data_IF_512514074622
#
_entry.id   IF_512514074622
#
_cell.length_a   1.000
_cell.length_b   1.000
_cell.length_c   1.000
_cell.angle_alpha   90.00
_cell.angle_beta   90.00
_cell.angle_gamma   90.00
#
_symmetry.space_group_name_H-M   'P 1'
#
loop_
_entity.id
_entity.type
_entity.pdbx_description
1 polymer ?
#
# COMPACT_ATOMS: atom_id res chain seq x y z
N UNK A 1 11.48 -24.47 5.00
CA UNK A 1 10.40 -23.47 4.47
C UNK A 1 9.97 -22.18 5.12
N UNK A 2 9.25 -21.13 4.12
CA UNK A 2 9.45 -19.99 4.51
C UNK A 2 8.49 -19.37 6.02
N UNK A 3 8.64 -19.50 6.89
CA UNK A 3 7.98 -19.39 7.86
C UNK A 3 7.89 -17.97 8.29
N UNK A 4 6.36 -17.29 8.30
CA UNK A 4 6.06 -16.09 8.35
C UNK A 4 5.83 -15.52 9.70
N UNK A 5 6.49 -14.66 10.23
CA UNK A 5 6.42 -13.67 11.40
C UNK A 5 4.58 -13.96 11.67
N UNK A 6 4.09 -14.13 12.37
CA UNK A 6 2.28 -14.38 13.13
C UNK A 6 2.13 -13.04 13.96
N UNK A 7 1.54 -12.06 13.69
CA UNK A 7 0.96 -11.04 14.32
C UNK A 7 -0.40 -11.08 15.07
N UNK A 8 -0.29 -10.85 16.34
CA UNK A 8 -1.23 -11.60 17.58
C UNK A 8 -1.86 -10.99 18.20
N UNK A 9 -1.87 -9.72 18.24
CA UNK A 9 -2.27 -8.90 18.89
C UNK A 9 -2.53 -7.59 17.64
N UNK A 10 -3.63 -6.69 18.23
CA UNK A 10 -3.42 -5.27 17.46
C UNK A 10 -2.02 -4.13 17.46
N UNK A 11 -1.61 -4.70 18.83
CA UNK A 11 -0.17 -3.74 19.10
C UNK A 11 1.34 -4.09 17.73
N UNK A 12 1.11 -5.88 17.71
CA UNK A 12 1.78 -6.02 16.60
C UNK A 12 0.99 -5.70 14.88
N UNK A 13 -0.15 -5.63 14.56
CA UNK A 13 -0.77 -5.44 13.35
C UNK A 13 -0.08 -3.73 13.42
N UNK A 14 0.11 -2.64 14.80
CA UNK A 14 0.32 -1.52 14.59
C UNK A 14 1.46 -1.28 14.50
N UNK A 15 2.55 -2.38 14.80
CA UNK A 15 4.12 -2.22 14.41
C UNK A 15 4.46 -2.69 13.19
N UNK A 16 3.62 -3.84 12.67
CA UNK A 16 4.00 -3.98 11.14
C UNK A 16 3.74 -2.95 9.88
N UNK A 17 3.61 -2.12 10.25
CA UNK A 17 3.14 -1.23 9.68
C UNK A 17 2.20 -1.03 8.32
N UNK A 18 1.33 -2.55 8.04
CA UNK A 18 0.41 -2.62 7.50
C UNK A 18 -0.77 -1.72 7.34
N UNK A 19 -0.83 -1.56 6.10
CA UNK A 19 -2.27 -0.50 5.51
C UNK A 19 -2.00 1.05 5.74
N UNK A 20 -0.73 1.05 6.13
CA UNK A 20 -0.73 3.16 6.56
C UNK A 20 1.22 3.36 6.34
N UNK A 21 1.26 4.60 5.35
CA UNK A 21 0.22 5.48 5.93
C UNK A 21 -0.70 5.57 5.09
N UNK A 22 -1.91 6.70 5.42
CA UNK A 22 -2.67 6.91 4.38
C UNK A 22 -2.24 7.08 3.37
N UNK A 23 -2.76 7.13 1.74
CA UNK A 23 -4.25 6.66 1.86
C UNK A 23 -4.07 5.50 1.46
N UNK A 24 -3.27 4.45 2.34
CA UNK A 24 -3.27 3.14 1.47
C UNK A 24 -4.33 2.69 2.38
N UNK A 25 -5.27 1.54 2.01
CA UNK A 25 -6.39 0.56 2.06
C UNK A 25 -6.25 -0.32 2.87
N UNK A 26 -5.20 -0.88 3.27
CA UNK A 26 -5.21 -2.12 3.87
C UNK A 26 -5.97 -2.50 5.32
N UNK A 27 -5.72 -1.55 5.79
CA UNK A 27 -6.53 -1.73 7.16
C UNK A 27 -8.18 -1.84 6.70
N UNK A 28 -8.90 -1.42 5.81
CA UNK A 28 -9.73 -0.79 5.93
C UNK A 28 -10.42 -2.63 5.05
N UNK A 29 -9.54 -3.22 4.25
CA UNK A 29 -9.46 -4.49 3.27
C UNK A 29 -9.89 -5.38 4.67
N UNK A 30 -8.72 -5.53 5.75
CA UNK A 30 -8.87 -6.34 6.49
C UNK A 30 -9.96 -6.78 7.53
N UNK A 31 -10.72 -5.34 7.87
CA UNK A 31 -11.66 -4.66 8.96
C UNK A 31 -13.15 -5.68 8.10
N UNK A 32 -12.68 -5.26 6.74
CA UNK A 32 -14.26 -5.62 5.84
C UNK A 32 -13.85 -7.18 5.29
N UNK A 33 -13.01 -7.57 5.44
CA UNK A 33 -12.84 -9.21 4.95
C UNK A 33 -13.10 -9.50 6.06
N UNK A 34 -12.35 -9.53 7.47
CA UNK A 34 -12.71 -10.59 8.92
C UNK A 34 -14.18 -10.01 8.96
N UNK A 35 -14.63 -9.32 8.93
CA UNK A 35 -16.22 -8.72 8.93
C UNK A 35 -17.20 -9.26 8.39
N UNK A 36 -16.91 -9.77 7.18
CA UNK A 36 -17.93 -9.83 5.98
C UNK A 36 -17.46 -11.15 5.19
N UNK A 37 -16.21 -11.64 5.43
CA UNK A 37 -15.89 -12.85 4.13
C UNK A 37 -15.51 -13.70 5.89
N UNK A 38 -15.93 -13.68 7.10
CA UNK A 38 -15.51 -15.02 7.99
C UNK A 38 -16.31 -14.99 8.87
N UNK A 39 -16.39 -16.82 8.73
CA UNK A 39 -17.77 -16.91 10.02
C UNK A 39 -16.59 -18.06 11.01
N UNK A 40 -16.94 -17.42 11.85
CA UNK A 40 -16.50 -18.06 13.34
C UNK A 40 -17.49 -19.13 13.97
N UNK A 41 -16.97 -20.51 14.19
CA UNK A 41 -17.79 -21.34 14.36
C UNK A 41 -17.61 -21.78 16.12
N UNK A 42 -18.03 -22.25 16.85
CA UNK A 42 -18.24 -22.03 18.52
C UNK A 42 -16.58 -23.41 18.51
N UNK A 43 -16.71 -24.11 17.50
CA UNK A 43 -15.46 -24.96 17.55
C UNK A 43 -13.88 -24.59 17.55
N UNK A 44 -14.22 -23.29 17.29
CA UNK A 44 -12.64 -22.38 16.66
C UNK A 44 -12.36 -22.84 15.17
N UNK A 45 -13.43 -23.48 14.18
CA UNK A 45 -12.84 -23.39 12.86
C UNK A 45 -13.51 -21.99 12.13
N UNK A 46 -12.69 -21.63 11.06
CA UNK A 46 -13.23 -20.41 10.72
C UNK A 46 -13.42 -21.01 9.09
N UNK A 47 -14.67 -20.24 8.65
CA UNK A 47 -15.06 -20.76 7.70
C UNK A 47 -15.24 -19.30 6.68
N UNK A 48 -14.71 -19.40 5.37
CA UNK A 48 -14.54 -18.36 4.47
C UNK A 48 -15.92 -18.15 3.55
N UNK A 49 -16.85 -17.02 3.88
CA UNK A 49 -18.25 -16.82 3.23
C UNK A 49 -17.84 -16.65 2.17
N UNK A 50 -17.21 -15.28 1.69
CA UNK A 50 -16.77 -14.94 0.45
C UNK A 50 -16.91 -16.13 -0.68
N UNK A 51 -16.99 -16.14 -2.09
CA UNK A 51 -16.33 -16.37 -3.17
C UNK A 51 -14.81 -16.67 -4.14
N UNK A 52 -13.96 -16.69 -3.52
CA UNK A 52 -12.51 -16.54 -4.05
C UNK A 52 -12.66 -17.11 -5.60
N UNK A 53 -13.30 -18.40 -5.63
CA UNK A 53 -13.33 -19.01 -7.12
C UNK A 53 -13.55 -18.36 -7.94
N UNK A 54 -14.77 -17.84 -7.34
CA UNK A 54 -15.48 -16.86 -8.35
C UNK A 54 -14.98 -15.55 -8.78
N UNK A 55 -14.32 -15.12 -7.88
CA UNK A 55 -13.61 -13.81 -8.44
C UNK A 55 -13.87 -13.13 -7.81
N UNK A 56 -15.06 -12.96 -6.80
CA UNK A 56 -15.97 -12.05 -6.01
C UNK A 56 -15.15 -10.77 -5.45
N UNK A 57 -15.56 -9.52 -5.42
CA UNK A 57 -14.68 -8.46 -5.05
C UNK A 57 -13.28 -8.54 -5.23
N UNK A 58 -12.73 -8.99 -6.59
CA UNK A 58 -11.27 -8.73 -7.13
C UNK A 58 -10.70 -9.99 -6.53
N UNK A 59 -11.46 -11.02 -6.39
CA UNK A 59 -10.32 -12.45 -6.00
C UNK A 59 -9.88 -12.81 -6.85
N UNK A 60 -8.28 -13.22 -6.97
CA UNK A 60 -7.32 -13.94 -7.95
C UNK A 60 -7.09 -15.34 -7.30
N UNK A 61 -6.36 -16.37 -8.15
CA UNK A 61 -5.62 -17.00 -7.63
C UNK A 61 -4.15 -16.76 -7.47
N UNK A 62 -3.84 -17.02 -6.02
CA UNK A 62 -2.17 -16.32 -5.66
C UNK A 62 -1.38 -17.90 -5.82
N UNK A 63 -0.65 -17.71 -7.06
CA UNK A 63 0.06 -18.89 -7.18
C UNK A 63 1.31 -19.31 -6.54
N UNK A 64 2.08 -17.82 -5.78
CA UNK A 64 3.29 -17.85 -4.65
C UNK A 64 3.94 -17.88 -5.58
N UNK A 65 4.42 -17.71 -7.25
CA UNK A 65 6.01 -17.63 -7.58
C UNK A 65 7.03 -17.14 -7.10
N UNK A 66 6.63 -16.29 -6.38
CA UNK A 66 8.25 -15.55 -6.08
C UNK A 66 8.33 -16.30 -4.44
N UNK A 67 7.24 -17.33 -3.87
CA UNK A 67 7.59 -18.57 -2.47
C UNK A 67 7.59 -17.21 -1.49
N UNK A 68 6.91 -16.20 -1.16
CA UNK A 68 6.82 -14.93 -0.37
C UNK A 68 5.95 -15.93 0.88
N UNK A 69 5.22 -17.00 0.61
CA UNK A 69 4.31 -17.88 1.43
C UNK A 69 5.01 -19.34 1.48
N UNK A 70 4.69 -20.12 2.86
CA UNK A 70 4.89 -21.35 2.24
C UNK A 70 4.19 -22.64 0.94
N UNK A 71 4.89 -23.35 0.91
CA UNK A 71 4.46 -24.41 -0.21
C UNK A 71 3.48 -25.00 0.50
N UNK A 72 2.45 -25.40 -0.07
CA UNK A 72 1.40 -26.35 0.18
C UNK A 72 0.84 -26.92 -0.68
N UNK A 73 0.09 -28.15 -0.74
CA UNK A 73 -1.12 -28.96 -1.66
C UNK A 73 -2.33 -27.81 -1.84
N UNK A 74 -3.02 -27.07 -0.98
CA UNK A 74 -3.96 -26.02 -0.48
C UNK A 74 -3.77 -24.79 -2.01
N UNK A 75 -5.24 -24.00 -2.04
CA UNK A 75 -4.53 -23.21 -2.66
C UNK A 75 -5.02 -21.61 -2.27
N UNK A 76 -4.07 -20.82 -2.78
CA UNK A 76 -3.69 -19.37 -2.24
C UNK A 76 -4.79 -18.65 -3.23
N UNK A 77 -5.50 -17.94 -2.41
CA UNK A 77 -6.25 -16.82 -3.30
C UNK A 77 -5.75 -14.88 -2.61
N UNK A 78 -5.60 -14.42 -3.61
CA UNK A 78 -5.23 -12.66 -3.25
C UNK A 78 -6.63 -11.95 -3.13
N UNK A 79 -6.73 -11.01 -2.27
CA UNK A 79 -7.47 -9.48 -3.01
C UNK A 79 -6.84 -8.71 -2.39
N UNK A 80 -7.94 -7.06 -2.66
CA UNK A 80 -7.39 -5.92 -2.15
C UNK A 80 -6.57 -4.83 -3.49
N UNK A 81 -6.67 -5.99 -4.80
CA UNK A 81 -6.10 -5.02 -5.83
C UNK A 81 -7.21 -4.17 -6.58
N UNK A 82 -7.55 -2.74 -6.16
CA UNK A 82 -8.32 -1.73 -6.38
C UNK A 82 -8.92 -1.44 -8.31
N UNK A 83 -7.38 -1.92 -8.87
CA UNK A 83 -7.68 -2.02 -10.20
C UNK A 83 -8.44 -3.17 -10.89
N UNK A 84 -9.03 -3.96 -10.17
CA UNK A 84 -10.18 -5.04 -11.19
C UNK A 84 -11.65 -4.46 -11.14
N UNK A 85 -12.30 -4.49 -11.85
CA UNK A 85 -13.29 -3.89 -12.59
C UNK A 85 -14.56 -5.01 -10.80
N UNK A 86 -13.87 -6.07 -10.44
CA UNK A 86 -14.99 -6.70 -9.76
C UNK A 86 -14.53 -6.49 -8.23
N UNK A 87 -13.39 -5.65 -8.13
CA UNK A 87 -12.73 -4.76 -6.84
C UNK A 87 -14.31 -3.50 -6.54
N UNK A 88 -14.84 -3.14 -7.58
CA UNK A 88 -15.74 -1.84 -7.22
C UNK A 88 -17.02 -2.96 -6.20
N UNK A 89 -17.10 -3.83 -6.48
CA UNK A 89 -18.28 -4.57 -5.32
C UNK A 89 -17.39 -4.44 -3.86
N UNK A 90 -16.46 -4.08 -3.31
CA UNK A 90 -16.05 -4.07 -1.98
C UNK A 90 -16.49 -2.42 -1.79
N UNK A 91 -16.82 -2.55 -0.03
CA UNK A 91 -17.34 -1.50 0.57
C UNK A 91 -16.28 -0.24 -0.15
N UNK A 92 -17.51 0.97 -0.13
CA UNK A 92 -16.87 2.45 -0.55
C UNK A 92 -15.91 2.88 0.18
N UNK A 93 -15.99 2.84 1.57
CA UNK A 93 -14.72 2.95 2.49
C UNK A 93 -13.57 2.31 2.65
N UNK A 94 -14.00 1.04 1.74
CA UNK A 94 -12.35 -0.03 1.67
C UNK A 94 -11.42 0.85 0.28
N UNK A 95 -12.55 1.47 -0.70
CA UNK A 95 -12.00 2.06 -2.01
C UNK A 95 -11.70 3.25 -2.03
N UNK A 96 -12.25 4.17 -0.66
CA UNK A 96 -12.36 5.45 -0.49
C UNK A 96 -10.51 6.40 -0.92
N UNK A 97 -9.63 5.75 -0.60
CA UNK A 97 -8.35 6.16 -0.22
C UNK A 97 -7.72 5.74 -2.15
N UNK A 98 -8.27 5.22 -2.59
CA UNK A 98 -7.71 4.89 -4.30
C UNK A 98 -7.50 6.12 -5.35
N UNK A 99 -6.86 6.37 -5.62
CA UNK A 99 -6.25 7.20 -6.78
C UNK A 99 -6.68 7.02 -7.78
N UNK A 100 -6.48 5.74 -8.18
CA UNK A 100 -6.16 5.28 -9.86
C UNK A 100 -4.91 5.69 -10.36
N UNK A 101 -3.54 6.42 -9.86
CA UNK A 101 -2.39 6.66 -10.16
C UNK A 101 -1.23 5.52 -9.80
N UNK A 102 -0.30 5.67 -10.23
CA UNK A 102 0.72 5.14 -9.97
C UNK A 102 1.45 5.51 -8.37
N UNK A 103 0.67 5.39 -7.55
CA UNK A 103 1.19 5.53 -5.81
C UNK A 103 0.78 4.47 -5.23
N UNK A 104 0.69 4.52 -3.96
CA UNK A 104 1.12 3.66 -2.72
C UNK A 104 -0.60 3.28 -2.89
N UNK A 105 -1.51 4.20 -3.08
CA UNK A 105 -2.94 4.00 -2.46
C UNK A 105 -3.61 2.52 -2.76
N UNK A 106 -3.02 1.61 -3.45
CA UNK A 106 -3.53 0.44 -4.15
C UNK A 106 -2.60 -0.95 -4.24
N UNK A 107 -1.26 -0.75 -2.80
CA UNK A 107 -0.36 -1.62 -2.74
C UNK A 107 -0.87 -3.01 -2.08
N UNK A 108 -2.03 -2.36 -0.95
CA UNK A 108 -2.09 -3.59 -0.11
C UNK A 108 -3.08 -4.92 -0.43
N UNK A 109 -2.64 -5.85 0.14
CA UNK A 109 -3.08 -7.25 -0.56
C UNK A 109 -3.51 -8.42 1.14
N UNK A 110 -4.49 -8.72 1.22
CA UNK A 110 -4.75 -9.55 2.16
C UNK A 110 -4.55 -11.06 1.22
N UNK A 111 -4.02 -12.02 1.68
CA UNK A 111 -3.69 -13.54 0.73
C UNK A 111 -4.33 -14.80 2.09
N UNK A 112 -5.13 -15.59 1.20
CA UNK A 112 -6.16 -16.54 2.07
C UNK A 112 -5.71 -17.61 1.31
N UNK A 113 -5.54 -19.00 1.96
CA UNK A 113 -4.80 -19.84 2.06
C UNK A 113 -5.87 -20.71 2.81
N UNK A 114 -6.91 -21.76 2.00
CA UNK A 114 -8.33 -22.10 1.78
C UNK A 114 -7.94 -23.61 1.81
N UNK A 115 -8.90 -24.80 2.43
CA UNK A 115 -9.33 -25.71 2.24
C UNK A 115 -10.77 -26.24 2.26
N UNK A 116 -11.94 -26.23 1.05
CA UNK A 116 -12.75 -25.96 0.37
C UNK A 116 -13.50 -24.88 0.86
N UNK A 117 -13.76 -24.38 1.70
CA UNK A 117 -14.25 -23.46 2.52
C UNK A 117 -13.54 -23.09 3.90
N UNK A 118 -13.03 -23.77 4.63
CA UNK A 118 -11.96 -23.32 5.88
C UNK A 118 -10.91 -22.70 5.78
N UNK A 119 -10.58 -21.59 6.91
CA UNK A 119 -9.45 -21.05 6.42
C UNK A 119 -8.34 -21.73 7.15
N UNK A 120 -7.25 -21.55 6.49
CA UNK A 120 -6.04 -22.28 6.76
C UNK A 120 -5.03 -21.12 7.41
N UNK A 121 -5.04 -20.19 6.65
CA UNK A 121 -4.18 -19.32 7.19
C UNK A 121 -4.63 -18.18 6.42
N UNK A 122 -4.36 -16.91 7.21
CA UNK A 122 -4.56 -15.83 6.41
C UNK A 122 -2.85 -14.69 6.44
N UNK A 123 -2.74 -14.04 5.30
CA UNK A 123 -1.98 -13.40 5.20
C UNK A 123 -2.10 -11.78 4.77
N UNK A 124 -1.41 -11.04 5.78
CA UNK A 124 -1.32 -9.57 4.97
C UNK A 124 -0.19 -9.53 4.38
N UNK A 125 -0.22 -8.27 3.11
CA UNK A 125 0.69 -8.02 2.50
C UNK A 125 0.93 -7.10 1.56
N UNK A 126 1.94 -6.27 0.98
CA UNK A 126 2.04 -5.13 -0.03
C UNK A 126 2.97 -5.35 -1.27
N UNK A 127 2.74 -4.49 -2.06
CA UNK A 127 3.26 -4.53 -3.33
C UNK A 127 4.71 -3.36 -2.87
N UNK A 128 5.81 -4.20 -3.28
CA UNK A 128 6.99 -2.73 -3.16
C UNK A 128 7.41 -2.18 -4.20
N UNK A 129 6.54 -2.42 -5.35
CA UNK A 129 6.32 -1.72 -6.64
C UNK A 129 5.18 -2.23 -7.77
N UNK A 130 4.70 -1.82 -8.83
CA UNK A 130 3.25 -2.11 -9.35
C UNK A 130 3.01 -3.73 -9.46
N UNK A 131 4.01 -4.36 -8.99
CA UNK A 131 3.86 -6.32 -9.50
C UNK A 131 3.79 -7.25 -8.82
N UNK A 132 5.48 -6.54 -7.73
CA UNK A 132 6.20 -7.70 -6.92
C UNK A 132 5.42 -7.37 -5.03
N UNK A 133 5.53 -8.50 -4.85
CA UNK A 133 5.34 -8.90 -3.30
C UNK A 133 6.58 -8.22 -2.71
N UNK A 134 6.44 -7.70 -1.43
CA UNK A 134 7.80 -7.06 -0.31
C UNK A 134 7.69 -8.55 0.51
N UNK A 135 8.15 -9.54 0.77
CA UNK A 135 8.56 -10.47 0.92
C UNK A 135 8.42 -10.19 2.89
N UNK A 136 9.49 -9.06 3.07
CA UNK A 136 9.58 -8.65 4.34
C UNK A 136 8.08 -7.69 5.04
N UNK A 137 7.12 -7.57 4.33
CA UNK A 137 6.11 -6.86 4.58
C UNK A 137 5.08 -7.45 4.17
N UNK A 138 5.21 -9.06 4.46
CA UNK A 138 4.28 -10.42 4.67
C UNK A 138 4.15 -10.93 6.09
N UNK A 139 3.16 -11.12 6.18
CA UNK A 139 2.68 -11.57 7.91
C UNK A 139 1.36 -12.23 8.12
N UNK A 140 1.79 -13.65 9.01
CA UNK A 140 0.28 -14.29 9.09
C UNK A 140 -0.24 -13.29 9.84
N UNK A 141 -2.06 -13.66 10.11
CA UNK A 141 -2.58 -13.06 11.07
C UNK A 141 -3.01 -14.48 12.24
N UNK A 142 -2.92 -14.39 13.23
CA UNK A 142 -3.13 -15.15 13.90
C UNK A 142 -4.64 -14.99 14.03
N UNK A 143 -5.44 -16.52 14.75
CA UNK A 143 -6.93 -16.46 14.87
C UNK A 143 -7.59 -16.26 15.92
N UNK A 144 -6.53 -15.33 16.93
CA UNK A 144 -6.89 -14.63 18.20
C UNK A 144 -6.71 -12.93 17.59
N UNK A 145 -6.10 -12.71 16.78
CA UNK A 145 -6.50 -11.63 16.00
C UNK A 145 -7.10 -11.52 15.08
N UNK A 146 -7.66 -12.32 14.54
CA UNK A 146 -8.78 -12.09 14.05
C UNK A 146 -10.26 -12.04 14.57
N UNK A 147 -10.22 -12.70 15.94
CA UNK A 147 -11.73 -12.62 16.58
C UNK A 147 -11.93 -11.39 17.02
N UNK A 148 -10.09 -10.46 17.81
CA UNK A 148 -10.04 -9.66 18.20
C UNK A 148 -10.68 -8.68 17.24
N UNK A 149 -9.96 -8.65 16.00
CA UNK A 149 -10.78 -7.66 15.18
C UNK A 149 -12.20 -7.95 14.77
N UNK A 150 -12.99 -9.27 14.60
CA UNK A 150 -14.20 -9.44 14.36
C UNK A 150 -14.98 -8.62 15.36
N UNK A 151 -14.65 -8.33 16.41
CA UNK A 151 -15.57 -7.74 17.91
C UNK A 151 -15.60 -6.40 18.00
N UNK A 152 -14.48 -5.76 17.22
CA UNK A 152 -14.46 -4.30 17.00
C UNK A 152 -15.23 -3.98 16.27
N UNK A 153 -15.82 -2.57 16.18
CA UNK A 153 -16.78 -1.48 15.14
C UNK A 153 -15.62 -1.00 14.71
N UNK A 154 -16.05 -0.46 13.12
CA UNK A 154 -14.62 -0.04 12.33
C UNK A 154 -14.13 0.98 12.67
N UNK A 155 -14.93 2.03 13.32
CA UNK A 155 -14.27 3.24 13.94
C UNK A 155 -13.44 3.04 15.50
N UNK A 156 -13.48 1.99 16.23
CA UNK A 156 -12.55 1.14 17.15
C UNK A 156 -11.59 0.87 16.55
N UNK A 157 -11.39 -0.55 15.63
CA UNK A 157 -10.64 -0.79 15.10
C UNK A 157 -9.58 0.08 14.20
N UNK A 158 -9.93 1.06 13.59
CA UNK A 158 -9.17 2.42 12.98
C UNK A 158 -8.41 3.22 14.25
N UNK A 159 -9.58 3.54 15.00
CA UNK A 159 -9.04 4.04 15.88
C UNK A 159 -7.00 3.29 16.84
N UNK A 160 -7.69 2.66 16.99
CA UNK A 160 -6.80 1.40 18.22
C UNK A 160 -5.47 1.50 16.63
N UNK A 161 -5.49 0.87 15.45
CA UNK A 161 -4.60 0.96 14.40
C UNK A 161 -3.92 2.18 13.85
N UNK A 162 -4.38 2.89 13.95
CA UNK A 162 -3.85 4.69 13.95
C UNK A 162 -2.92 5.10 14.84
N UNK A 163 -3.99 5.58 16.09
CA UNK A 163 -3.25 6.09 17.13
C UNK A 163 -2.02 6.30 17.47
N UNK A 164 -0.98 5.25 17.48
CA UNK A 164 0.01 5.40 17.70
C UNK A 164 1.16 6.17 16.41
N UNK A 165 0.58 5.88 15.79
CA UNK A 165 1.19 7.11 14.10
C UNK A 165 0.50 8.50 14.34
N UNK A 166 -0.37 9.22 15.08
CA UNK A 166 -0.96 10.48 15.16
C UNK A 166 0.11 10.75 16.53
N UNK A 167 0.35 9.62 17.51
CA UNK A 167 0.94 10.39 18.42
C UNK A 167 2.66 10.66 18.26
N UNK A 168 3.47 10.97 16.97
CA UNK A 168 5.22 11.14 17.16
C UNK A 168 4.43 13.00 17.64
N UNK A 169 5.40 13.13 19.02
CA UNK A 169 5.72 13.91 19.33
C UNK A 169 6.34 15.28 18.78
N UNK A 170 6.38 16.31 18.23
CA UNK A 170 6.98 17.14 17.49
C UNK A 170 7.96 17.30 17.97
N UNK A 171 8.29 16.38 19.33
CA UNK A 171 9.53 16.83 20.25
C UNK A 171 10.75 15.63 19.99
N UNK A 172 10.87 14.71 19.18
CA UNK A 172 11.57 13.45 18.45
C UNK A 172 12.23 13.87 17.13
N UNK A 173 11.77 15.63 16.43
CA UNK A 173 12.66 15.87 15.76
C UNK A 173 14.17 16.65 16.54
N UNK A 174 15.30 15.44 16.76
CA UNK A 174 16.42 15.71 16.93
C UNK A 174 17.34 16.59 15.72
N UNK A 175 17.24 18.50 15.82
CA UNK A 175 17.83 19.16 15.13
C UNK A 175 19.24 18.49 15.17
N UNK A 176 19.96 17.93 14.08
CA UNK A 176 21.83 18.07 14.45
C UNK A 176 22.45 18.85 14.73
N UNK A 177 23.09 18.98 15.91
CA UNK A 177 23.82 19.78 16.29
C UNK A 177 25.14 20.34 15.08
N UNK A 178 24.73 21.21 14.50
CA UNK A 178 26.13 21.65 13.56
C UNK A 178 26.77 22.79 14.71
N UNK A 179 28.04 22.07 15.31
CA UNK A 179 28.95 22.40 15.95
C UNK A 179 29.16 24.03 15.46
N UNK A 180 28.90 24.78 15.78
CA UNK A 180 29.34 26.38 15.59
C UNK A 180 30.36 26.26 16.47
N UNK A 181 31.77 26.44 15.68
CA UNK A 181 32.85 26.83 16.19
C UNK A 181 32.84 28.61 16.93
N UNK A 182 33.75 28.43 18.25
CA UNK A 182 33.42 29.74 19.14
C UNK A 182 34.06 30.50 18.74
N UNK A 183 33.26 31.66 19.03
CA UNK A 183 33.76 33.11 18.25
C UNK A 183 34.78 33.70 19.03
N UNK A 184 35.84 34.21 18.03
CA UNK A 184 37.26 34.83 18.49
C UNK A 184 36.72 36.35 18.45
N UNK A 185 37.63 36.88 19.14
CA UNK A 185 36.88 38.52 18.72
C UNK A 185 37.48 39.49 18.21
N UNK A 186 36.32 40.13 17.43
CA UNK A 186 35.65 41.29 16.80
C UNK A 186 37.46 41.76 15.97
N UNK A 187 38.02 42.13 15.40
CA UNK A 187 38.83 42.91 14.78
C UNK A 187 37.90 43.46 13.42
N UNK A 188 37.45 45.19 13.73
CA UNK A 188 37.20 45.82 13.07
C UNK A 188 37.95 45.89 11.29
N UNK A 189 37.79 45.97 10.13
CA UNK A 189 37.81 47.10 9.52
C UNK A 189 36.88 47.53 8.42
N UNK A 190 36.11 48.55 8.31
CA UNK A 190 35.73 49.51 7.41
C UNK A 190 34.43 49.09 6.13
N UNK A 191 33.57 49.65 5.55
CA UNK A 191 32.96 49.65 4.69
C UNK A 191 33.98 50.03 3.32
N UNK A 192 32.82 49.42 2.21
CA UNK A 192 32.38 49.89 1.21
C UNK A 192 31.41 49.32 0.22
N UNK A 193 30.91 50.00 -0.25
CA UNK A 193 29.92 50.14 -0.82
C UNK A 193 29.81 48.48 -1.67
N UNK A 194 28.69 48.16 -2.52
CA UNK A 194 27.59 48.15 -4.00
C UNK A 194 26.87 46.98 -4.12
N UNK A 195 25.64 47.28 -4.36
CA UNK A 195 24.94 47.00 -5.46
C UNK A 195 23.57 45.60 -5.03
N UNK A 196 22.33 45.34 -5.31
CA UNK A 196 21.85 43.65 -4.98
C UNK A 196 21.62 44.33 -6.52
N UNK A 197 22.05 42.37 -6.94
CA UNK A 197 21.88 41.79 -8.28
C UNK A 197 19.99 41.02 -8.26
N UNK A 198 19.71 41.25 -8.84
CA UNK A 198 17.98 40.67 -9.36
C UNK A 198 18.63 39.77 -10.81
N UNK A 199 18.16 38.32 -10.11
CA UNK A 199 17.84 37.42 -11.49
C UNK A 199 16.84 36.36 -10.90
N UNK A 200 15.86 36.39 -10.61
CA UNK A 200 14.40 35.55 -10.60
C UNK A 200 14.55 35.06 -12.75
N UNK A 201 14.99 33.88 -13.17
CA UNK A 201 14.72 34.02 -14.53
C UNK A 201 13.75 32.44 -13.99
N UNK A 202 12.33 32.42 -14.51
CA UNK A 202 11.49 31.53 -14.49
C UNK A 202 11.74 31.03 -16.73
N UNK A 203 11.47 29.43 -16.36
CA UNK A 203 11.36 29.00 -17.89
C UNK A 203 12.27 27.95 -17.93
N UNK A 204 12.35 26.80 -18.19
CA UNK A 204 11.84 25.66 -19.30
C UNK A 204 12.54 24.03 -19.09
N UNK A 205 10.86 23.62 -18.93
CA UNK A 205 11.54 21.91 -19.05
C UNK A 205 9.76 21.69 -19.07
N UNK A 206 8.86 21.98 -19.43
CA UNK A 206 7.47 21.09 -19.31
C UNK A 206 7.03 21.53 -20.80
N UNK A 207 7.48 22.58 -21.53
CA UNK A 207 7.07 22.67 -23.29
C UNK A 207 7.32 21.84 -24.17
N UNK A 208 8.91 21.36 -24.20
CA UNK A 208 9.68 20.57 -25.02
C UNK A 208 8.89 19.55 -25.10
N UNK A 209 8.74 18.85 -24.03
CA UNK A 209 7.97 17.30 -24.08
C UNK A 209 6.67 16.82 -24.89
N UNK A 210 5.96 17.96 -24.30
CA UNK A 210 4.65 17.87 -24.87
C UNK A 210 4.68 17.77 -26.71
N UNK A 211 5.56 18.23 -27.04
CA UNK A 211 5.39 18.45 -28.31
C UNK A 211 5.95 17.20 -29.35
N UNK A 212 7.13 16.69 -28.54
CA UNK A 212 7.72 15.30 -28.85
C UNK A 212 6.69 14.47 -28.66
N UNK A 213 5.86 14.31 -27.74
CA UNK A 213 5.17 13.50 -27.56
C UNK A 213 3.85 13.24 -28.71
N UNK A 214 3.39 14.67 -29.29
CA UNK A 214 2.07 14.50 -29.85
C UNK A 214 2.79 14.13 -31.41
N UNK A 215 4.40 14.70 -31.89
CA UNK A 215 4.99 14.28 -32.66
C UNK A 215 5.08 12.60 -32.88
N UNK A 216 5.04 12.17 -31.73
CA UNK A 216 5.07 10.12 -31.90
C UNK A 216 4.00 9.87 -31.95
N UNK A 217 3.34 10.57 -31.39
CA UNK A 217 1.87 9.62 -31.68
C UNK A 217 1.01 10.07 -33.50
N UNK A 218 1.44 11.27 -33.57
CA UNK A 218 0.92 11.43 -35.44
C UNK A 218 1.48 10.37 -36.20
N UNK A 219 3.23 9.92 -35.82
CA UNK A 219 3.83 9.12 -36.76
C UNK A 219 3.60 7.90 -36.50
N UNK A 220 3.02 7.47 -35.63
CA UNK A 220 2.85 5.83 -35.53
C UNK A 220 0.88 5.94 -35.62
N UNK A 221 0.26 6.98 -36.12
CA UNK A 221 -1.08 7.79 -36.31
C UNK A 221 -0.82 7.23 -38.21
N UNK A 222 0.13 7.35 -39.03
CA UNK A 222 0.48 7.87 -40.11
C UNK A 222 0.79 6.36 -40.32
N UNK A 223 2.00 5.72 -40.15
CA UNK A 223 2.35 4.25 -40.27
C UNK A 223 1.01 3.54 -40.50
N UNK A 224 0.56 3.63 -38.71
CA UNK A 224 -0.73 2.56 -38.85
C UNK A 224 -1.81 2.43 -40.31
N UNK A 225 -1.94 3.97 -40.76
CA UNK A 225 -2.86 4.22 -41.85
C UNK A 225 -2.75 3.68 -43.18
N UNK A 226 -1.45 3.87 -43.44
CA UNK A 226 -0.33 3.89 -44.71
C UNK A 226 -0.09 2.04 -44.43
N UNK A 227 -0.23 1.52 -43.04
CA UNK A 227 0.12 -0.05 -43.48
C UNK A 227 -1.13 -0.71 -43.83
N UNK A 228 -2.45 0.06 -43.35
CA UNK A 228 -3.87 -0.20 -43.03
C UNK A 228 -4.23 -0.04 -44.79
N UNK A 229 -3.74 0.69 -45.32
CA UNK A 229 -4.32 1.46 -46.71
C UNK A 229 -3.41 0.83 -48.16
N UNK A 230 -2.35 0.29 -47.86
CA UNK A 230 -1.18 -0.82 -48.40
C UNK A 230 -1.33 -2.12 -48.96
N UNK A 231 -2.49 -2.35 -48.03
CA UNK A 231 -3.02 -4.06 -48.43
C UNK A 231 -4.34 -3.87 -49.14
#
# INVERSE_FOLDING_TARGET
MVRKETLNTLPDLVDSGFGRPSPRHGLNLLYWFVTHCLHFSFNNEITVLCSPFRGDYGFRLFHNKEKILPVTNMRYYEVGNLNHYEAKDLPEYVRRGYTGNLDDSNTDRIIICITRFSLESLYVTRHKDQWTFNPNQTFCISPELLKTIRNLTQKDFLRQTTSRYITIPESTRETPQRNVPERRPRQTPTMQNSQPSQNCKCCSGWCCCIAVFILMIVISLTIFLLTKYLK
#
